data_IF_433557521712
#
_entry.id   IF_433557521712
#
_cell.length_a   1.000
_cell.length_b   1.000
_cell.length_c   1.000
_cell.angle_alpha   90.00
_cell.angle_beta   90.00
_cell.angle_gamma   90.00
#
_symmetry.space_group_name_H-M   'P 1'
#
loop_
_entity.id
_entity.type
_entity.pdbx_description
1 polymer ?
#
# COMPACT_ATOMS: atom_id res chain seq x y z
N UNK A 1 -1.75 3.47 8.80
CA UNK A 1 -1.07 4.70 9.67
C UNK A 1 -1.56 6.57 8.67
N UNK A 2 -0.78 6.60 9.72
CA UNK A 2 -1.91 8.30 9.54
C UNK A 2 -0.80 9.18 9.49
N UNK A 3 -0.69 10.36 8.85
CA UNK A 3 0.26 11.66 9.48
C UNK A 3 -0.40 12.36 10.23
N UNK A 4 -1.88 12.72 10.07
CA UNK A 4 -2.53 13.61 11.61
C UNK A 4 -3.09 12.48 11.63
N UNK A 5 -3.29 13.29 13.37
CA UNK A 5 -4.56 12.30 14.17
C UNK A 5 -5.68 11.98 13.32
N UNK A 6 -5.94 10.75 12.94
CA UNK A 6 -7.31 10.30 12.20
C UNK A 6 -7.94 9.18 13.26
N UNK A 7 -9.51 9.57 13.15
CA UNK A 7 -10.36 8.99 14.00
C UNK A 7 -11.06 7.71 12.61
N UNK A 8 -10.65 6.35 12.98
CA UNK A 8 -10.62 5.57 11.90
C UNK A 8 -12.11 4.30 12.29
N UNK A 9 -12.64 3.93 11.64
CA UNK A 9 -14.09 3.04 11.79
C UNK A 9 -13.88 2.09 11.01
N UNK A 10 -14.18 0.82 11.39
CA UNK A 10 -14.02 -0.58 11.01
C UNK A 10 -15.06 -1.17 11.02
N UNK A 11 -15.52 -1.91 9.96
CA UNK A 11 -16.92 -2.15 9.49
C UNK A 11 -16.72 -3.80 9.16
N UNK A 12 -17.61 -4.61 9.19
CA UNK A 12 -18.12 -5.74 9.03
C UNK A 12 -19.08 -5.52 7.66
N UNK A 13 -18.75 -5.65 6.73
CA UNK A 13 -19.61 -5.37 5.33
C UNK A 13 -20.58 -6.57 5.19
N UNK A 14 -20.67 -7.67 5.84
CA UNK A 14 -21.40 -8.54 5.10
C UNK A 14 -22.74 -8.85 6.82
N UNK A 15 -22.26 -8.53 7.60
CA UNK A 15 -23.39 -7.86 8.79
C UNK A 15 -23.78 -6.93 8.94
N UNK A 16 -23.04 -5.47 8.52
CA UNK A 16 -23.52 -4.15 8.67
C UNK A 16 -22.96 -4.07 9.74
N UNK A 17 -22.07 -4.14 10.53
CA UNK A 17 -21.72 -3.82 11.82
C UNK A 17 -20.38 -3.54 12.14
N UNK A 18 -20.09 -2.09 13.02
CA UNK A 18 -18.92 -1.83 13.45
C UNK A 18 -17.89 -3.22 14.11
N UNK A 19 -17.33 -3.15 13.48
CA UNK A 19 -16.03 -3.84 14.45
C UNK A 19 -15.13 -3.39 15.70
N UNK A 20 -14.50 -2.00 15.12
CA UNK A 20 -13.88 -1.22 16.21
C UNK A 20 -14.22 -0.04 15.77
N UNK A 21 -13.54 0.99 16.30
CA UNK A 21 -13.55 2.42 16.56
C UNK A 21 -11.89 2.78 17.09
N UNK A 22 -11.40 3.44 16.47
CA UNK A 22 -9.41 3.64 16.85
C UNK A 22 -9.42 4.90 16.68
N UNK A 23 -8.44 5.56 17.37
CA UNK A 23 -7.55 6.59 16.78
C UNK A 23 -6.01 6.65 16.82
N UNK A 24 -5.83 6.46 15.61
CA UNK A 24 -4.49 6.49 14.72
C UNK A 24 -3.76 8.12 14.72
N UNK A 25 -2.68 8.17 16.10
CA UNK A 25 -1.73 8.96 16.27
C UNK A 25 -0.81 9.58 15.27
N UNK A 26 -1.03 10.79 14.61
CA UNK A 26 -0.11 11.29 13.69
C UNK A 26 1.52 10.06 13.49
N UNK A 27 1.66 10.33 12.78
CA UNK A 27 3.15 10.02 11.92
C UNK A 27 3.22 8.57 12.68
N UNK A 28 1.95 7.28 13.27
CA UNK A 28 2.18 6.03 13.89
C UNK A 28 1.33 5.41 12.73
N UNK A 29 1.73 4.47 13.39
CA UNK A 29 0.89 3.17 12.52
C UNK A 29 -0.27 2.15 13.89
N UNK A 30 -1.32 1.74 13.30
CA UNK A 30 -1.79 0.63 14.69
C UNK A 30 -2.45 -0.68 13.88
N UNK A 31 -1.98 -1.72 14.60
CA UNK A 31 -1.99 -2.87 13.81
C UNK A 31 -3.34 -3.72 14.59
N UNK A 32 -4.00 -4.05 13.33
CA UNK A 32 -5.66 -4.68 13.28
C UNK A 32 -5.81 -6.16 13.11
N UNK A 33 -6.55 -6.96 13.58
CA UNK A 33 -6.51 -8.39 13.16
C UNK A 33 -8.49 -8.52 13.34
N UNK A 34 -9.13 -7.42 12.17
CA UNK A 34 -10.20 -7.81 11.83
C UNK A 34 -11.12 -9.20 12.18
N UNK A 35 -12.29 -9.67 12.44
CA UNK A 35 -12.45 -11.06 12.48
C UNK A 35 -14.11 -10.42 11.67
N UNK A 36 -13.83 -10.33 10.24
CA UNK A 36 -14.43 -10.50 9.55
C UNK A 36 -14.20 -11.09 7.91
N UNK A 37 -14.89 -11.36 7.47
CA UNK A 37 -14.82 -12.02 5.56
C UNK A 37 -14.43 -10.71 4.71
N UNK A 38 -15.35 -9.92 4.98
CA UNK A 38 -15.70 -8.14 4.08
C UNK A 38 -15.40 -7.11 4.98
N UNK A 39 -13.86 -6.34 5.05
CA UNK A 39 -14.00 -5.21 5.53
C UNK A 39 -14.61 -4.20 4.73
N UNK A 40 -15.13 -2.68 5.70
CA UNK A 40 -14.54 -1.46 5.09
C UNK A 40 -14.09 -0.35 6.26
N UNK A 41 -13.39 0.40 5.59
CA UNK A 41 -12.96 1.75 6.83
C UNK A 41 -13.07 3.09 6.36
N UNK A 42 -13.54 3.31 7.40
CA UNK A 42 -14.13 4.82 7.58
C UNK A 42 -13.02 5.33 8.18
N UNK A 43 -12.56 6.55 7.84
CA UNK A 43 -11.73 7.39 8.26
C UNK A 43 -11.82 9.51 8.65
N UNK A 44 -11.96 10.07 9.20
CA UNK A 44 -11.85 11.49 8.82
C UNK A 44 -11.19 12.05 8.52
N UNK A 45 -9.90 11.61 8.25
CA UNK A 45 -8.33 11.99 7.60
C UNK A 45 -7.96 11.34 6.68
N UNK A 46 -7.09 11.26 5.51
CA UNK A 46 -6.33 10.53 5.22
C UNK A 46 -5.35 9.23 5.81
N UNK A 47 -5.90 8.11 5.89
CA UNK A 47 -4.90 6.55 6.25
C UNK A 47 -4.67 5.71 4.92
N UNK A 48 -3.58 4.99 5.32
CA UNK A 48 -2.68 4.22 4.46
C UNK A 48 -3.10 3.25 5.40
N UNK A 49 -4.03 1.97 4.30
CA UNK A 49 -4.39 0.55 5.03
C UNK A 49 -3.54 -0.33 4.43
N UNK A 50 -2.71 -1.53 4.86
CA UNK A 50 -1.74 -1.73 4.50
C UNK A 50 -2.01 -3.67 5.27
N UNK A 51 -2.26 -4.68 4.49
CA UNK A 51 -2.24 -5.80 4.50
C UNK A 51 -0.69 -6.17 4.61
N UNK A 52 -0.57 -6.56 6.03
CA UNK A 52 0.69 -6.78 6.05
C UNK A 52 1.04 -8.24 7.21
N UNK A 53 1.71 -9.34 6.34
CA UNK A 53 1.58 -10.52 6.83
C UNK A 53 3.52 -10.30 7.74
N UNK A 54 3.34 -10.11 8.83
CA UNK A 54 4.59 -10.54 9.74
C UNK A 54 5.17 -11.32 10.21
N UNK A 55 4.93 -12.75 9.65
CA UNK A 55 5.45 -13.89 9.76
C UNK A 55 6.85 -14.28 9.74
N UNK A 56 7.76 -14.69 10.58
CA UNK A 56 8.35 -15.61 10.41
C UNK A 56 8.66 -16.79 10.39
N UNK A 57 8.90 -17.53 9.32
CA UNK A 57 9.31 -18.98 9.04
C UNK A 57 9.57 -19.60 10.04
N UNK A 58 8.98 -19.82 11.53
CA UNK A 58 9.41 -20.29 12.32
C UNK A 58 8.96 -21.54 12.68
N UNK A 59 8.93 -22.41 11.98
CA UNK A 59 8.62 -24.10 11.89
C UNK A 59 8.94 -24.68 10.37
N UNK A 60 9.75 -25.48 9.78
CA UNK A 60 10.64 -26.65 9.07
C UNK A 60 8.68 -27.00 8.64
N UNK A 61 7.91 -27.20 9.43
CA UNK A 61 6.46 -27.79 9.35
C UNK A 61 5.63 -27.07 7.59
N UNK A 62 5.87 -25.89 7.94
CA UNK A 62 4.86 -24.45 6.94
C UNK A 62 5.45 -24.44 5.58
N UNK A 63 6.29 -25.07 5.22
CA UNK A 63 7.06 -25.04 3.51
C UNK A 63 5.81 -25.15 3.02
N UNK A 64 4.14 -25.61 3.16
CA UNK A 64 3.43 -26.04 2.01
C UNK A 64 2.00 -25.22 2.31
N UNK A 65 1.96 -24.56 3.44
CA UNK A 65 0.26 -24.13 3.93
C UNK A 65 0.34 -22.11 4.28
N UNK A 66 1.07 -21.65 5.08
CA UNK A 66 1.27 -20.29 4.95
C UNK A 66 2.39 -19.59 4.69
N UNK A 67 2.96 -19.98 3.64
CA UNK A 67 4.04 -18.69 2.87
C UNK A 67 3.59 -17.12 2.84
N UNK A 68 4.95 -16.80 3.28
CA UNK A 68 4.97 -15.00 3.12
C UNK A 68 4.35 -15.10 1.14
N UNK A 69 3.26 -14.60 1.12
CA UNK A 69 2.94 -15.02 -0.37
C UNK A 69 3.12 -13.79 -1.39
N UNK A 70 3.61 -13.82 -2.27
CA UNK A 70 4.51 -13.41 -2.65
C UNK A 70 3.44 -12.63 -3.41
N UNK A 71 3.80 -10.80 -3.36
CA UNK A 71 2.27 -10.24 -4.44
C UNK A 71 2.97 -8.73 -4.82
N UNK A 72 1.72 -8.40 -5.41
CA UNK A 72 1.35 -6.77 -5.32
C UNK A 72 0.76 -6.25 -5.12
N UNK A 73 1.12 -5.02 -4.53
CA UNK A 73 0.53 -4.04 -3.69
C UNK A 73 0.55 -2.90 -4.76
N UNK A 74 -0.64 -1.93 -5.10
CA UNK A 74 -0.32 -0.67 -5.78
C UNK A 74 -1.04 0.17 -4.82
N UNK A 75 -0.95 1.53 -4.98
CA UNK A 75 -1.58 2.70 -4.60
C UNK A 75 -1.50 3.68 -5.32
N UNK A 76 -2.96 4.52 -5.66
CA UNK A 76 -3.06 5.99 -6.68
C UNK A 76 -2.38 7.26 -5.36
N UNK A 77 -1.94 7.72 -6.15
CA UNK A 77 -1.36 9.00 -5.47
C UNK A 77 -2.13 10.28 -6.35
N UNK A 78 -2.96 11.29 -6.12
CA UNK A 78 -3.82 12.22 -6.84
C UNK A 78 -2.48 13.12 -6.71
N UNK A 79 -2.74 13.83 -7.79
CA UNK A 79 -2.29 15.47 -7.61
C UNK A 79 -2.62 16.14 -6.80
N UNK A 80 -1.34 16.67 -6.08
CA UNK A 80 -1.38 17.90 -5.09
C UNK A 80 -2.00 17.82 -4.08
N UNK A 81 -2.43 16.17 -3.78
CA UNK A 81 -3.24 15.72 -2.60
C UNK A 81 -2.26 15.77 -1.53
N UNK A 82 -2.54 16.31 -0.10
CA UNK A 82 -1.56 16.58 1.35
C UNK A 82 -1.03 14.64 1.13
N UNK A 83 0.23 14.45 1.08
CA UNK A 83 0.94 13.28 1.15
C UNK A 83 0.65 12.12 1.63
N UNK A 84 0.64 11.13 0.27
CA UNK A 84 0.10 9.71 0.79
C UNK A 84 1.44 8.99 1.56
N UNK A 85 1.32 8.30 2.59
CA UNK A 85 2.05 7.56 3.26
C UNK A 85 1.84 5.90 2.35
N UNK A 86 3.23 5.23 1.97
CA UNK A 86 3.30 3.89 1.72
C UNK A 86 3.88 3.34 2.31
N UNK A 87 3.91 1.63 3.18
CA UNK A 87 5.52 1.33 3.26
C UNK A 87 5.83 0.13 2.30
N UNK A 88 7.02 0.22 2.04
CA UNK A 88 7.89 -1.05 1.50
C UNK A 88 8.66 -2.00 2.67
N UNK A 89 8.15 -3.37 2.37
CA UNK A 89 8.79 -3.80 3.35
C UNK A 89 9.99 -4.67 3.49
N UNK A 90 10.28 -4.80 4.59
CA UNK A 90 12.14 -4.94 4.88
C UNK A 90 12.73 -6.11 5.20
N UNK A 91 11.60 -7.12 5.41
CA UNK A 91 11.82 -8.46 5.42
C UNK A 91 11.41 -9.64 4.58
N UNK A 92 11.94 -9.32 2.89
CA UNK A 92 11.34 -9.56 2.32
C UNK A 92 12.30 -9.15 0.95
N UNK A 93 12.05 -9.92 -0.20
CA UNK A 93 12.45 -9.59 -1.65
C UNK A 93 11.52 -8.64 -2.23
N UNK A 94 12.06 -7.11 -2.66
CA UNK A 94 11.39 -6.10 -3.36
C UNK A 94 11.29 -5.95 -4.28
N UNK A 95 10.32 -5.14 -5.15
CA UNK A 95 10.42 -4.04 -6.13
C UNK A 95 9.32 -3.37 -5.71
N UNK A 96 10.15 -1.80 -5.79
CA UNK A 96 9.15 -1.08 -6.33
C UNK A 96 9.26 0.49 -7.06
N UNK A 97 8.12 0.27 -7.50
CA UNK A 97 8.05 1.48 -8.97
C UNK A 97 7.00 2.71 -8.78
N UNK A 98 7.13 3.46 -8.96
CA UNK A 98 6.29 4.81 -9.22
C UNK A 98 5.96 4.89 -10.85
N UNK A 99 5.21 4.67 -11.29
CA UNK A 99 4.26 5.08 -12.66
C UNK A 99 3.59 6.41 -13.15
N UNK A 100 4.34 7.20 -14.12
CA UNK A 100 3.24 8.35 -14.24
C UNK A 100 2.72 8.30 -15.68
N UNK A 101 1.68 8.97 -15.98
CA UNK A 101 1.16 8.86 -17.83
C UNK A 101 1.68 10.14 -18.19
N UNK A 102 2.48 11.23 -17.95
CA UNK A 102 2.68 12.58 -17.72
C UNK A 102 3.89 12.75 -17.09
N UNK A 103 4.34 13.95 -17.89
CA UNK A 103 6.07 14.46 -16.91
C UNK A 103 5.41 14.69 -15.50
N UNK A 104 5.97 14.32 -14.46
CA UNK A 104 5.51 14.15 -13.51
C UNK A 104 6.71 14.83 -12.52
N UNK A 105 6.86 15.65 -11.40
CA UNK A 105 7.68 16.03 -10.15
C UNK A 105 7.33 14.84 -9.10
N UNK A 106 7.40 14.58 -8.47
CA UNK A 106 7.31 13.17 -7.23
C UNK A 106 8.49 14.02 -6.39
N UNK A 107 8.14 14.05 -5.10
CA UNK A 107 8.58 14.24 -3.69
C UNK A 107 8.40 12.84 -2.78
N UNK A 108 9.25 11.98 -2.75
CA UNK A 108 9.26 11.31 -1.95
C UNK A 108 10.46 11.26 -0.45
N UNK A 109 9.83 11.37 0.63
CA UNK A 109 10.05 12.04 1.71
C UNK A 109 11.14 13.35 1.57
N UNK A 110 12.00 13.46 1.75
CA UNK A 110 12.79 14.99 1.08
C UNK A 110 13.34 14.61 -0.20
N UNK A 111 12.91 13.86 -0.54
CA UNK A 111 13.80 13.93 -2.68
C UNK A 111 12.99 14.31 -3.71
N UNK A 112 13.62 15.27 -4.10
CA UNK A 112 12.35 15.95 -5.20
C UNK A 112 13.24 15.16 -6.50
N UNK A 113 12.10 14.44 -7.48
CA UNK A 113 12.49 13.85 -8.48
C UNK A 113 11.84 14.31 -9.61
N UNK A 114 11.95 14.11 -10.74
CA UNK A 114 11.25 14.22 -12.21
C UNK A 114 11.31 12.68 -12.92
N UNK A 115 9.77 12.13 -13.57
CA UNK A 115 9.69 10.79 -13.78
C UNK A 115 8.77 11.67 -15.27
N UNK A 116 9.47 10.93 -16.43
CA UNK A 116 8.30 10.93 -17.92
C UNK A 116 7.72 10.27 -17.62
N UNK A 117 6.69 11.39 -18.51
CA UNK A 117 5.32 10.40 -19.18
C UNK A 117 5.57 9.13 -19.68
N UNK A 118 4.88 7.85 -19.12
CA UNK A 118 4.75 6.19 -19.67
C UNK A 118 6.37 5.61 -18.94
N UNK A 119 6.78 6.29 -18.01
CA UNK A 119 8.01 6.14 -17.22
C UNK A 119 7.92 5.75 -16.07
N UNK A 120 9.04 4.94 -15.38
CA UNK A 120 8.85 5.07 -14.57
C UNK A 120 10.52 5.47 -13.59
N UNK A 121 9.91 5.57 -11.97
CA UNK A 121 11.00 5.37 -10.85
C UNK A 121 10.94 4.32 -9.97
N UNK A 122 12.36 4.02 -10.23
CA UNK A 122 12.56 2.64 -8.94
C UNK A 122 12.54 3.16 -7.64
N UNK A 123 12.33 3.09 -6.43
CA UNK A 123 12.26 3.03 -5.13
C UNK A 123 13.03 1.95 -4.28
N UNK A 124 14.27 2.04 -3.96
CA UNK A 124 15.37 1.24 -3.41
C UNK A 124 15.15 1.12 -2.25
N UNK A 125 14.59 2.01 -1.32
CA UNK A 125 14.16 2.31 0.33
C UNK A 125 13.31 1.38 0.53
N UNK A 126 13.48 0.60 2.02
CA UNK A 126 12.47 -0.21 2.79
C UNK A 126 11.84 0.83 3.74
N UNK A 127 10.84 0.52 3.92
CA UNK A 127 10.18 1.50 5.33
C UNK A 127 8.82 2.26 5.22
N UNK A 128 8.62 2.69 5.79
CA UNK A 128 7.42 4.16 5.79
C UNK A 128 8.17 5.30 5.06
N UNK A 129 7.25 5.37 3.87
CA UNK A 129 7.46 6.57 3.16
C UNK A 129 6.83 7.47 3.04
N UNK A 130 6.82 9.11 2.65
CA UNK A 130 5.91 10.18 2.14
C UNK A 130 6.14 10.20 0.47
N UNK A 131 5.01 10.48 0.19
CA UNK A 131 4.87 11.01 -1.68
C UNK A 131 3.53 12.12 -1.89
N UNK A 132 4.23 13.04 -2.59
CA UNK A 132 3.32 14.26 -3.09
C UNK A 132 4.21 13.85 -4.25
N UNK A 133 2.90 14.43 -5.29
CA UNK A 133 3.11 14.69 -6.56
C UNK A 133 2.69 15.70 -7.09
N UNK A 134 2.68 16.02 -8.11
CA UNK A 134 1.75 17.16 -8.69
C UNK A 134 1.39 16.83 -10.31
N UNK A 135 1.19 15.69 -10.26
CA UNK A 135 0.58 14.72 -11.27
C UNK A 135 -0.32 13.58 -10.74
N UNK A 136 -1.16 12.82 -11.32
CA UNK A 136 -1.94 11.42 -10.66
C UNK A 136 -0.21 10.56 -11.23
N UNK A 137 0.01 9.65 -10.16
CA UNK A 137 0.45 8.74 -9.92
C UNK A 137 0.15 7.49 -9.60
N UNK A 138 0.93 6.15 -10.15
CA UNK A 138 0.83 5.00 -9.33
C UNK A 138 1.88 4.31 -8.54
N UNK A 139 1.79 3.95 -7.67
CA UNK A 139 2.99 3.45 -6.77
C UNK A 139 2.46 1.92 -6.85
N UNK A 140 3.62 1.16 -7.41
CA UNK A 140 3.80 -0.54 -7.28
C UNK A 140 4.63 -0.81 -6.37
N UNK A 141 4.18 -1.96 -5.83
CA UNK A 141 5.07 -2.49 -4.24
C UNK A 141 5.14 -4.00 -4.86
N UNK A 142 5.90 -4.69 -5.53
CA UNK A 142 6.00 -6.24 -5.65
C UNK A 142 6.98 -6.80 -4.60
N UNK A 143 6.41 -7.47 -3.70
CA UNK A 143 7.42 -8.59 -3.11
C UNK A 143 7.36 -10.10 -2.89
N UNK A 144 8.11 -10.56 -2.45
CA UNK A 144 7.99 -11.97 -2.38
C UNK A 144 9.15 -12.71 -0.87
N UNK A 145 9.07 -14.18 -0.69
CA UNK A 145 9.99 -14.09 0.70
C UNK A 145 11.51 -14.09 0.11
N UNK A 146 11.83 -13.74 1.03
CA UNK A 146 13.45 -13.79 0.75
C UNK A 146 13.99 -15.40 1.49
N UNK A 147 13.38 -16.19 1.88
CA UNK A 147 14.06 -17.16 2.08
C UNK A 147 12.72 -18.27 2.22
N UNK A 148 13.61 -19.84 1.42
CA UNK A 148 14.79 -19.80 0.96
C UNK A 148 15.11 -18.94 -0.69
N UNK A 149 16.12 -18.73 -0.94
CA UNK A 149 16.56 -17.28 -1.70
C UNK A 149 16.18 -18.28 -3.59
N UNK A 150 15.64 -19.58 -3.48
CA UNK A 150 15.18 -19.76 -4.50
C UNK A 150 14.03 -19.34 -5.19
N UNK A 151 12.94 -18.22 -3.73
CA UNK A 151 11.41 -18.48 -4.12
C UNK A 151 11.40 -17.16 -5.02
N UNK A 152 9.85 -16.86 -5.80
CA UNK A 152 9.82 -15.78 -6.47
C UNK A 152 8.23 -15.77 -6.69
N UNK A 153 7.89 -14.90 -7.55
CA UNK A 153 6.36 -14.67 -7.60
C UNK A 153 5.80 -15.97 -7.66
N UNK A 154 4.65 -16.41 -6.95
CA UNK A 154 3.93 -17.55 -7.54
C UNK A 154 2.91 -17.35 -8.16
N UNK A 155 2.50 -16.10 -8.63
CA UNK A 155 1.12 -15.44 -9.42
C UNK A 155 1.83 -14.95 -10.91
N UNK A 156 1.31 -15.48 -12.09
CA UNK A 156 1.92 -14.83 -13.66
C UNK A 156 1.09 -14.09 -13.39
N UNK A 157 0.08 -12.50 -12.60
CA UNK A 157 0.21 -11.49 -13.25
C UNK A 157 -0.93 -11.05 -11.98
N UNK A 158 -0.52 -9.77 -11.77
CA UNK A 158 -1.75 -8.73 -11.01
C UNK A 158 -1.90 -7.63 -11.93
N UNK A 159 -3.28 -7.20 -11.80
CA UNK A 159 -3.97 -6.46 -12.77
C UNK A 159 -3.26 -4.91 -11.49
N UNK A 160 -2.74 -4.11 -12.15
CA UNK A 160 -2.75 -2.85 -11.33
C UNK A 160 -3.42 -1.55 -12.59
N UNK A 161 -4.21 -0.87 -11.50
CA UNK A 161 -5.15 -0.01 -12.38
C UNK A 161 -4.03 1.43 -13.15
N UNK A 162 -4.37 1.63 -14.07
CA UNK A 162 -3.90 2.59 -14.80
C UNK A 162 -3.60 3.92 -14.21
N UNK A 163 -3.19 4.81 -14.34
CA UNK A 163 -3.00 6.02 -13.60
C UNK A 163 -4.33 6.79 -13.76
N UNK A 164 -4.51 6.53 -14.69
CA UNK A 164 -5.99 7.30 -15.12
C UNK A 164 -7.24 7.21 -14.15
N UNK A 165 -7.24 6.25 -13.69
CA UNK A 165 -8.01 5.46 -12.84
C UNK A 165 -8.20 6.19 -11.47
N UNK A 166 -7.02 6.88 -10.88
CA UNK A 166 -6.68 7.59 -9.47
C UNK A 166 -7.68 8.44 -9.02
N UNK A 167 -8.38 9.36 -10.25
CA UNK A 167 -8.96 10.24 -10.33
C UNK A 167 -10.61 9.93 -10.55
N UNK A 168 -11.11 8.30 -10.51
CA UNK A 168 -12.00 7.79 -10.91
C UNK A 168 -12.91 8.45 -9.57
N UNK A 169 -14.20 9.13 -9.85
CA UNK A 169 -15.11 9.51 -8.93
C UNK A 169 -16.25 8.82 -9.50
N UNK A 170 -17.04 7.70 -8.55
CA UNK A 170 -18.24 7.16 -9.08
C UNK A 170 -19.28 8.31 -9.47
N UNK A 171 -19.96 8.03 -10.32
CA UNK A 171 -21.29 8.54 -10.57
C UNK A 171 -22.23 8.51 -9.80
N UNK A 172 -22.90 9.65 -9.06
CA UNK A 172 -24.05 9.76 -8.04
C UNK A 172 -25.11 9.06 -8.89
N UNK A 173 -25.91 8.77 -8.28
CA UNK A 173 -27.09 8.00 -9.26
C UNK A 173 -28.18 9.18 -8.53
#
# INVERSE_FOLDING_TARGET
>A
MALQDAKVRIWDVKFHRLLTELTIKGGRGVDIFPKAEFIAIESDEPVTFAYIFNGSMGSEKVYLACSYNGGVTFMGVKANEETSLFFIPSNSSIEAYVYASEDAIVKIDDLTMSIKADSYLKIDVSGAHKILSNKNVVIQVTHWPKVPAIQGLKSFGAVVPCVQTVDYTPMSD
#
